data_IF_244192878765
#
_entry.id   IF_244192878765
#
_cell.length_a   1.000
_cell.length_b   1.000
_cell.length_c   1.000
_cell.angle_alpha   90.00
_cell.angle_beta   90.00
_cell.angle_gamma   90.00
#
_symmetry.space_group_name_H-M   'P 1'
#
loop_
_entity.id
_entity.type
_entity.pdbx_description
1 polymer ?
#
# COMPACT_ATOMS: atom_id res chain seq x y z
N UNK A 1 81.10 1.78 -70.98
CA UNK A 1 80.98 0.90 -70.61
C UNK A 1 82.13 0.26 -69.68
N UNK A 2 81.45 -0.02 -68.59
CA UNK A 2 81.99 -0.61 -67.25
C UNK A 2 83.63 -0.06 -66.88
N UNK A 3 84.11 -0.87 -65.27
CA UNK A 3 83.34 -1.09 -64.23
C UNK A 3 84.27 -0.43 -63.47
N UNK A 4 84.57 -0.59 -61.89
CA UNK A 4 85.39 -0.98 -60.71
C UNK A 4 86.11 -0.09 -59.71
N UNK A 5 85.59 -0.16 -58.22
CA UNK A 5 85.92 -0.40 -57.26
C UNK A 5 85.91 0.06 -56.32
N UNK A 6 85.64 -1.33 -54.96
CA UNK A 6 85.73 -0.90 -53.89
C UNK A 6 85.71 0.13 -52.62
N UNK A 7 84.97 -0.20 -51.50
CA UNK A 7 85.07 0.41 -49.96
C UNK A 7 86.02 0.93 -49.80
N UNK A 8 85.75 1.51 -48.68
CA UNK A 8 86.25 1.86 -47.07
C UNK A 8 86.10 3.01 -46.32
N UNK A 9 85.82 3.18 -45.20
CA UNK A 9 86.23 3.90 -44.12
C UNK A 9 85.41 5.18 -44.08
N UNK A 10 84.91 5.22 -42.80
CA UNK A 10 85.05 6.32 -41.50
C UNK A 10 84.78 7.77 -41.91
N UNK A 11 84.38 8.83 -40.89
CA UNK A 11 84.40 8.94 -39.78
C UNK A 11 83.02 9.93 -39.52
N UNK A 12 83.49 9.93 -37.69
CA UNK A 12 82.30 10.35 -37.22
C UNK A 12 82.04 11.98 -36.96
N UNK A 13 81.07 12.87 -36.92
CA UNK A 13 80.72 13.90 -36.59
C UNK A 13 79.51 13.96 -35.34
N UNK A 14 79.68 14.53 -34.26
CA UNK A 14 78.84 14.82 -33.47
C UNK A 14 78.07 16.21 -33.31
N UNK A 15 77.24 16.58 -33.35
CA UNK A 15 77.03 17.85 -32.58
C UNK A 15 76.15 17.84 -30.78
N UNK A 16 76.48 18.67 -30.30
CA UNK A 16 75.70 18.79 -28.97
C UNK A 16 74.50 19.34 -28.76
N UNK A 17 73.80 19.27 -28.03
CA UNK A 17 72.71 19.69 -27.23
C UNK A 17 71.72 20.33 -27.40
N UNK A 18 70.20 20.24 -27.09
CA UNK A 18 69.29 21.29 -26.48
C UNK A 18 68.28 20.40 -25.21
N UNK A 19 68.12 20.16 -24.20
CA UNK A 19 66.97 20.24 -23.53
C UNK A 19 65.45 20.07 -23.61
N UNK A 20 64.64 19.31 -23.13
CA UNK A 20 63.91 19.92 -22.43
C UNK A 20 62.21 18.22 -21.91
N UNK A 21 62.41 17.69 -21.51
CA UNK A 21 61.27 16.96 -20.77
C UNK A 21 59.96 17.72 -21.07
N UNK A 22 59.61 16.80 -22.02
CA UNK A 22 57.71 17.10 -22.12
C UNK A 22 57.01 16.47 -21.07
N UNK A 23 56.49 16.86 -19.87
CA UNK A 23 55.49 16.05 -18.87
C UNK A 23 54.20 16.50 -19.70
N UNK A 24 53.69 15.16 -19.84
CA UNK A 24 52.11 15.37 -20.18
C UNK A 24 51.03 16.10 -18.82
N UNK A 25 50.43 17.11 -19.44
CA UNK A 25 49.64 18.07 -18.91
C UNK A 25 48.49 17.50 -18.04
N UNK A 26 48.83 17.10 -16.80
CA UNK A 26 47.66 16.80 -16.27
C UNK A 26 46.65 17.84 -16.29
N UNK A 27 45.38 17.39 -16.72
CA UNK A 27 44.25 18.39 -16.77
C UNK A 27 43.44 17.91 -15.31
N UNK A 28 43.94 18.80 -14.00
CA UNK A 28 42.65 18.32 -12.65
C UNK A 28 41.38 18.69 -13.47
N UNK A 29 41.03 17.19 -13.47
CA UNK A 29 39.33 17.49 -13.26
C UNK A 29 38.96 18.08 -11.54
N UNK A 30 38.36 19.48 -11.64
CA UNK A 30 38.00 20.08 -10.52
C UNK A 30 36.70 19.29 -10.13
N UNK A 31 36.56 17.70 -9.82
CA UNK A 31 35.25 17.75 -9.20
C UNK A 31 35.46 18.78 -8.17
N UNK A 32 33.59 19.22 -8.75
CA UNK A 32 33.19 20.19 -7.49
C UNK A 32 32.41 18.89 -6.52
N UNK A 33 33.25 18.96 -6.00
CA UNK A 33 32.11 18.23 -4.46
C UNK A 33 31.33 18.75 -4.38
N UNK A 34 30.02 18.57 -4.94
CA UNK A 34 28.70 18.85 -4.27
C UNK A 34 29.14 17.79 -3.38
N UNK A 35 29.23 18.97 -2.02
CA UNK A 35 28.81 18.76 -0.81
C UNK A 35 27.03 18.23 -0.30
N UNK A 36 26.99 16.52 -0.71
CA UNK A 36 25.44 16.56 -0.26
C UNK A 36 25.69 16.58 1.28
N UNK A 37 25.03 17.60 0.95
CA UNK A 37 24.02 17.69 2.32
C UNK A 37 23.36 16.60 2.81
N UNK A 38 23.70 15.76 4.05
CA UNK A 38 22.92 15.02 4.29
C UNK A 38 21.65 15.63 4.64
N UNK A 39 20.50 15.85 4.58
CA UNK A 39 19.59 16.87 5.13
C UNK A 39 19.01 16.19 5.23
N UNK A 40 18.90 15.72 6.64
CA UNK A 40 17.85 15.23 7.88
C UNK A 40 16.55 15.47 7.19
N UNK A 41 16.53 15.92 6.24
CA UNK A 41 14.51 16.26 5.89
C UNK A 41 14.01 14.80 5.46
N UNK A 42 12.91 15.03 6.35
CA UNK A 42 12.06 13.43 6.32
C UNK A 42 11.36 13.64 4.47
N UNK A 43 11.76 12.69 3.66
CA UNK A 43 11.63 12.17 2.18
C UNK A 43 10.30 12.83 2.07
N UNK A 44 10.14 12.96 0.91
CA UNK A 44 8.85 13.46 -0.05
C UNK A 44 8.19 11.70 -0.03
N UNK A 45 6.91 11.22 0.47
CA UNK A 45 6.96 9.87 0.60
C UNK A 45 5.36 10.09 -0.20
N UNK A 46 5.42 9.32 -1.07
CA UNK A 46 3.75 8.95 -2.42
C UNK A 46 3.95 7.94 -2.40
N UNK A 47 2.42 7.51 -1.85
CA UNK A 47 1.97 5.74 -1.78
C UNK A 47 1.01 5.81 -3.28
N UNK A 48 0.49 4.81 -4.02
CA UNK A 48 -0.11 4.12 -4.79
C UNK A 48 -1.38 3.35 -3.53
N UNK A 49 -2.87 3.38 -4.05
CA UNK A 49 -3.40 2.37 -3.27
C UNK A 49 -2.78 1.17 -3.34
N UNK A 50 -3.22 0.16 -2.33
CA UNK A 50 -2.51 -1.34 -2.81
C UNK A 50 -3.79 -2.48 -3.20
N UNK A 51 -3.51 -3.16 -4.26
CA UNK A 51 -4.57 -3.33 -5.43
C UNK A 51 -5.31 -4.83 -4.54
N UNK A 52 -5.97 -5.15 -4.90
CA UNK A 52 -6.85 -6.16 -4.45
C UNK A 52 -6.11 -7.50 -5.77
N UNK A 53 -5.78 -9.09 -4.87
CA UNK A 53 -5.17 -9.52 -6.06
C UNK A 53 -6.33 -10.57 -6.69
N UNK A 54 -7.75 -10.26 -6.42
CA UNK A 54 -8.25 -11.04 -7.06
C UNK A 54 -8.67 -11.46 -8.26
N UNK A 55 -8.30 -10.43 -9.12
CA UNK A 55 -7.60 -10.59 -10.80
C UNK A 55 -6.72 -9.95 -11.21
N UNK A 56 -6.68 -10.42 -12.60
CA UNK A 56 -5.62 -9.78 -12.87
C UNK A 56 -5.68 -7.83 -13.00
N UNK A 57 -4.35 -7.83 -13.73
CA UNK A 57 -4.61 -5.79 -13.18
C UNK A 57 -5.26 -5.50 -14.38
N UNK A 58 -5.28 -4.57 -14.46
CA UNK A 58 -5.90 -3.86 -15.95
C UNK A 58 -5.73 -2.09 -15.52
N UNK A 59 -5.51 -1.43 -16.71
CA UNK A 59 -5.26 0.13 -16.96
C UNK A 59 -5.35 1.00 -15.52
N UNK A 60 -7.06 1.14 -14.88
CA UNK A 60 -6.89 1.39 -13.90
C UNK A 60 -6.07 1.50 -12.59
N UNK A 61 -5.45 0.28 -12.39
CA UNK A 61 -3.89 0.04 -11.40
C UNK A 61 -2.71 0.86 -12.07
N UNK A 62 -2.52 0.29 -13.44
CA UNK A 62 -1.26 1.25 -14.13
C UNK A 62 -1.78 2.81 -13.75
N UNK A 63 -2.88 3.10 -13.86
CA UNK A 63 -2.90 4.59 -13.93
C UNK A 63 -2.69 5.51 -12.43
N UNK A 64 -2.91 4.62 -11.62
CA UNK A 64 -2.43 4.75 -10.26
C UNK A 64 -1.11 5.02 -9.74
N UNK A 65 -0.48 3.91 -10.76
CA UNK A 65 0.86 3.54 -10.10
C UNK A 65 1.61 4.48 -11.31
N UNK A 66 1.75 4.89 -12.14
CA UNK A 66 1.84 5.91 -13.21
C UNK A 66 2.11 7.14 -13.02
N UNK A 67 0.79 7.60 -11.89
CA UNK A 67 1.15 9.05 -11.37
C UNK A 67 1.86 8.67 -10.19
N UNK A 68 1.63 8.13 -9.48
CA UNK A 68 2.40 8.35 -8.09
C UNK A 68 4.07 8.52 -8.42
N UNK A 69 4.28 7.43 -9.69
CA UNK A 69 6.13 7.41 -9.91
C UNK A 69 6.11 9.04 -10.87
N UNK A 70 5.43 9.73 -11.38
CA UNK A 70 5.76 11.11 -11.90
C UNK A 70 6.10 11.60 -10.50
N UNK A 71 5.05 11.66 -9.90
CA UNK A 71 5.33 12.58 -8.44
C UNK A 71 6.18 12.28 -7.64
N UNK A 72 6.80 11.02 -7.56
CA UNK A 72 8.05 10.69 -6.93
C UNK A 72 8.99 11.48 -8.09
N UNK A 73 9.15 10.92 -9.18
CA UNK A 73 10.42 11.49 -9.72
C UNK A 73 10.15 12.94 -10.11
N UNK A 74 9.26 14.36 -10.04
CA UNK A 74 9.41 14.83 -10.37
C UNK A 74 10.04 15.64 -9.06
N UNK A 75 9.90 15.26 -7.62
CA UNK A 75 10.78 15.61 -6.63
C UNK A 75 12.11 15.11 -6.38
N UNK A 76 12.53 13.96 -6.91
CA UNK A 76 13.80 13.58 -7.37
C UNK A 76 14.46 14.81 -8.07
N UNK A 77 13.92 14.66 -9.34
CA UNK A 77 14.18 16.34 -10.39
C UNK A 77 14.61 17.52 -9.53
N UNK A 78 13.73 17.68 -8.73
CA UNK A 78 13.71 19.12 -6.94
C UNK A 78 14.99 18.84 -6.65
N UNK A 79 15.89 17.78 -6.36
CA UNK A 79 16.85 17.59 -5.69
C UNK A 79 16.40 16.73 -4.42
N UNK A 80 15.03 16.61 -3.88
CA UNK A 80 14.28 16.15 -3.04
C UNK A 80 14.96 14.39 -2.98
N UNK A 81 15.08 13.96 -1.53
CA UNK A 81 14.73 13.05 -1.54
C UNK A 81 13.47 11.96 -1.44
N UNK A 82 12.75 11.04 -2.23
CA UNK A 82 11.68 10.97 -2.44
C UNK A 82 11.30 9.07 -2.95
N UNK A 83 10.60 8.95 -1.69
CA UNK A 83 9.63 7.40 -1.52
C UNK A 83 8.70 6.80 -2.02
N UNK A 84 8.72 6.05 -3.22
CA UNK A 84 7.04 5.99 -3.56
C UNK A 84 7.15 4.34 -3.12
N UNK A 85 5.61 4.07 -1.98
CA UNK A 85 4.81 3.09 -2.36
C UNK A 85 3.89 2.44 -2.94
N UNK A 86 3.84 1.12 -3.57
CA UNK A 86 2.89 0.27 -3.67
C UNK A 86 2.54 -1.08 -3.41
N UNK A 87 1.70 -1.74 -3.80
CA UNK A 87 1.69 -3.36 -3.24
C UNK A 87 0.21 -3.97 -3.50
N UNK A 88 -0.02 -4.53 -2.46
CA UNK A 88 -1.42 -5.90 -2.60
C UNK A 88 -2.03 -5.89 -1.49
N UNK A 89 -3.61 -5.04 -1.95
CA UNK A 89 -4.32 -5.83 -0.69
C UNK A 89 -4.78 -7.33 -0.86
N UNK A 90 -4.62 -8.49 -0.13
CA UNK A 90 -4.45 -9.76 0.35
C UNK A 90 -5.15 -10.44 1.15
N UNK A 91 -6.16 -9.71 1.84
CA UNK A 91 -6.48 -10.49 3.01
C UNK A 91 -8.44 -10.08 2.83
N UNK A 92 -8.87 -10.78 3.32
CA UNK A 92 -10.67 -10.65 3.39
C UNK A 92 -11.04 -11.64 2.64
N UNK A 93 -12.62 -11.58 2.50
CA UNK A 93 -13.61 -12.43 2.31
C UNK A 93 -13.81 -12.41 0.16
N UNK A 94 -13.48 -11.56 -0.24
CA UNK A 94 -13.32 -11.27 -1.62
C UNK A 94 -12.36 -12.53 -2.27
N UNK A 95 -10.89 -12.21 -1.49
CA UNK A 95 -9.69 -13.37 -1.44
C UNK A 95 -9.93 -14.80 -1.35
N UNK A 96 -10.40 -14.59 -0.41
CA UNK A 96 -10.80 -16.00 0.39
C UNK A 96 -12.02 -16.76 -0.83
N UNK A 97 -12.70 -16.31 -1.04
CA UNK A 97 -14.09 -16.62 -2.81
C UNK A 97 -13.29 -16.91 -3.64
N UNK A 98 -11.96 -15.88 -4.07
CA UNK A 98 -11.71 -15.94 -5.50
C UNK A 98 -10.60 -17.21 -5.59
N UNK A 99 -9.71 -17.37 -4.36
CA UNK A 99 -8.51 -18.49 -4.29
C UNK A 99 -9.60 -19.99 -3.94
N UNK A 100 -10.92 -19.73 -3.38
CA UNK A 100 -11.55 -21.28 -3.03
C UNK A 100 -12.31 -21.51 -4.12
N UNK A 101 -12.39 -20.56 -5.55
CA UNK A 101 -13.27 -20.55 -6.73
C UNK A 101 -11.90 -21.31 -8.04
N UNK A 102 -11.26 -21.00 -7.79
CA UNK A 102 -9.75 -21.09 -8.20
C UNK A 102 -9.10 -22.44 -8.10
N UNK A 103 -9.79 -22.78 -7.15
CA UNK A 103 -8.95 -24.55 -5.75
C UNK A 103 -7.91 -24.16 -5.85
N UNK A 104 -7.48 -22.97 -4.78
CA UNK A 104 -5.96 -22.79 -4.44
C UNK A 104 -6.58 -22.34 -2.84
N UNK A 105 -5.25 -22.81 -2.55
CA UNK A 105 -5.28 -21.81 -1.16
C UNK A 105 -5.10 -20.55 -1.29
N UNK A 106 -5.57 -19.95 0.19
CA UNK A 106 -5.51 -17.96 -0.20
C UNK A 106 -3.90 -17.57 -0.64
N UNK A 107 -2.58 -18.39 0.13
CA UNK A 107 -1.44 -18.03 0.41
C UNK A 107 -1.23 -17.61 -0.88
N UNK A 108 -0.78 -19.28 -1.74
CA UNK A 108 -0.65 -19.17 -3.27
C UNK A 108 -1.07 -18.44 -4.33
N UNK A 109 -2.17 -18.41 -4.06
CA UNK A 109 -3.22 -17.44 -4.76
C UNK A 109 -2.94 -15.81 -4.95
N UNK A 110 -2.46 -15.37 -3.36
CA UNK A 110 -2.08 -13.95 -3.26
C UNK A 110 -0.67 -13.71 -4.01
N UNK A 111 0.45 -14.99 -3.94
CA UNK A 111 1.85 -15.29 -3.86
C UNK A 111 1.70 -14.66 -5.54
N UNK A 112 1.22 -15.59 -6.09
CA UNK A 112 1.02 -15.36 -8.00
C UNK A 112 0.26 -14.17 -8.06
N UNK A 113 -0.67 -13.10 -7.93
CA UNK A 113 -1.30 -12.26 -7.90
C UNK A 113 -0.02 -11.38 -7.43
N UNK A 114 0.53 -11.13 -6.47
CA UNK A 114 1.57 -9.67 -5.95
C UNK A 114 2.67 -10.57 -7.08
N UNK A 115 2.82 -11.34 -7.93
CA UNK A 115 4.21 -11.12 -8.61
C UNK A 115 3.57 -10.80 -9.78
N UNK A 116 2.40 -10.37 -10.28
CA UNK A 116 1.68 -9.68 -11.68
C UNK A 116 1.90 -8.39 -11.49
N UNK A 117 1.53 -8.18 -10.71
CA UNK A 117 1.39 -6.69 -9.96
C UNK A 117 3.14 -6.28 -9.73
N UNK A 118 3.46 -7.31 -9.62
CA UNK A 118 5.50 -6.32 -9.48
C UNK A 118 5.51 -6.51 -11.04
N UNK A 119 5.54 -7.83 -11.94
CA UNK A 119 6.09 -7.38 -13.23
C UNK A 119 5.08 -6.29 -14.00
N UNK A 120 4.07 -6.36 -13.68
CA UNK A 120 3.45 -4.84 -14.13
C UNK A 120 4.49 -3.37 -13.53
N UNK A 121 4.55 -3.63 -12.53
CA UNK A 121 5.16 -1.91 -12.25
C UNK A 121 6.65 -2.53 -12.97
N UNK A 122 7.27 -3.55 -12.91
CA UNK A 122 8.68 -3.90 -13.56
C UNK A 122 8.68 -3.41 -15.28
N UNK A 123 7.52 -3.71 -15.90
CA UNK A 123 7.20 -3.55 -17.27
C UNK A 123 6.50 -1.96 -17.36
N UNK A 124 6.25 -1.53 -16.32
CA UNK A 124 5.91 -0.31 -16.68
C UNK A 124 6.90 0.81 -16.52
N UNK A 125 8.06 0.28 -15.58
CA UNK A 125 9.50 0.80 -15.17
C UNK A 125 9.29 2.02 -14.45
N UNK A 126 8.33 1.59 -13.44
CA UNK A 126 8.21 2.18 -12.09
C UNK A 126 9.47 2.29 -11.70
N UNK A 127 9.95 3.81 -10.37
CA UNK A 127 10.65 3.71 -9.89
C UNK A 127 10.47 3.45 -8.43
N UNK A 128 8.88 2.75 -8.20
CA UNK A 128 8.68 2.54 -6.47
C UNK A 128 9.69 1.76 -5.79
N UNK A 129 10.44 1.87 -4.50
CA UNK A 129 11.31 2.20 -3.54
C UNK A 129 10.70 0.67 -2.81
N UNK A 130 9.48 0.52 -2.60
CA UNK A 130 8.45 -0.02 -1.67
C UNK A 130 7.27 -1.20 -2.61
N UNK A 131 7.46 -2.47 -2.37
CA UNK A 131 6.11 -3.01 -2.73
C UNK A 131 5.91 -3.75 -1.67
N UNK A 132 5.01 -3.00 -0.84
CA UNK A 132 4.05 -4.02 0.36
C UNK A 132 3.46 -5.12 -0.31
N UNK A 133 3.36 -6.33 0.65
CA UNK A 133 1.85 -7.16 0.58
C UNK A 133 1.72 -7.11 1.52
N UNK A 134 0.22 -7.30 2.49
CA UNK A 134 -0.73 -7.54 3.42
C UNK A 134 -0.21 -8.78 3.77
N UNK A 135 -0.01 -9.57 3.06
CA UNK A 135 0.47 -10.75 4.00
C UNK A 135 1.83 -11.12 4.48
N UNK A 136 2.32 -10.05 4.23
CA UNK A 136 4.06 -9.91 4.85
C UNK A 136 4.02 -9.48 6.55
N UNK A 137 4.94 -10.98 6.88
CA UNK A 137 4.96 -10.54 8.92
C UNK A 137 5.15 -9.05 9.29
N UNK A 138 6.38 -8.19 8.90
CA UNK A 138 6.15 -7.34 9.30
C UNK A 138 4.74 -5.96 9.07
N UNK A 139 3.88 -6.23 8.05
CA UNK A 139 3.11 -5.50 8.24
C UNK A 139 2.01 -5.92 9.04
N UNK A 140 2.07 -7.30 9.46
CA UNK A 140 0.99 -8.29 10.43
C UNK A 140 1.50 -7.30 11.78
N UNK A 141 2.80 -7.72 11.99
CA UNK A 141 3.15 -6.71 13.64
C UNK A 141 2.49 -5.70 13.52
N UNK A 142 3.01 -4.76 12.58
CA UNK A 142 2.36 -3.09 12.40
C UNK A 142 0.56 -3.01 12.42
N UNK A 143 0.27 -3.96 12.02
CA UNK A 143 -1.94 -3.87 11.88
C UNK A 143 -1.76 -4.17 13.48
N UNK A 144 -1.38 -5.75 14.18
CA UNK A 144 -1.08 -6.27 15.88
C UNK A 144 -1.04 -4.95 16.49
N UNK A 145 0.09 -4.36 16.54
CA UNK A 145 0.61 -3.00 16.84
C UNK A 145 -0.61 -1.63 16.97
N UNK A 146 -1.43 -1.49 15.99
CA UNK A 146 -1.99 -0.60 15.42
C UNK A 146 -3.20 -1.34 16.22
N UNK A 147 -3.83 -2.19 16.39
CA UNK A 147 -4.55 -2.55 17.19
C UNK A 147 -4.88 -2.47 18.81
N UNK A 148 -3.37 -2.92 19.30
CA UNK A 148 -3.47 -2.81 20.40
C UNK A 148 -3.54 -1.29 21.02
N UNK A 149 -2.73 -0.29 20.55
CA UNK A 149 -3.03 1.05 20.67
C UNK A 149 -4.53 1.97 20.18
N UNK A 150 -4.75 1.31 19.39
CA UNK A 150 -6.28 1.91 19.97
C UNK A 150 -7.08 1.59 20.62
N UNK A 151 -6.90 0.04 21.15
CA UNK A 151 -7.80 -0.75 22.14
C UNK A 151 -7.72 -0.31 23.46
N UNK A 152 -6.13 0.17 23.34
CA UNK A 152 -5.65 0.94 25.20
C UNK A 152 -6.18 2.27 25.22
N UNK A 153 -5.98 3.25 23.94
CA UNK A 153 -6.76 4.54 23.60
C UNK A 153 -8.74 4.47 24.20
N UNK A 154 -8.95 2.98 24.35
CA UNK A 154 -10.18 3.10 24.74
C UNK A 154 -11.24 3.27 23.35
N UNK A 155 -10.51 3.49 21.73
CA UNK A 155 -11.32 3.53 20.56
C UNK A 155 -12.12 2.55 20.29
N UNK A 156 -11.64 1.04 20.63
CA UNK A 156 -12.19 -0.01 20.26
C UNK A 156 -12.99 -0.47 21.27
N UNK A 157 -14.42 -1.22 20.94
CA UNK A 157 -15.27 -1.75 21.88
C UNK A 157 -15.97 -2.51 21.35
N UNK A 158 -16.25 -3.58 21.71
CA UNK A 158 -17.43 -4.97 21.58
C UNK A 158 -19.22 -4.60 21.04
N UNK A 159 -19.45 -4.60 19.95
CA UNK A 159 -21.23 -3.92 19.69
C UNK A 159 -21.55 -5.50 19.61
N UNK A 160 -23.00 -5.68 19.91
CA UNK A 160 -23.38 -6.95 19.32
C UNK A 160 -24.66 -6.29 18.23
N UNK A 161 -24.24 -7.00 17.09
CA UNK A 161 -25.47 -6.97 16.11
C UNK A 161 -26.23 -8.15 15.73
N UNK A 162 -27.30 -8.26 15.75
CA UNK A 162 -28.78 -8.86 16.01
C UNK A 162 -29.68 -8.62 14.96
N UNK A 163 -29.71 -9.52 13.66
CA UNK A 163 -30.51 -9.19 12.57
C UNK A 163 -31.02 -10.49 11.63
N UNK A 164 -31.84 -10.22 10.18
CA UNK A 164 -31.73 -11.25 10.08
C UNK A 164 -30.63 -10.88 8.53
N UNK A 165 -29.70 -11.58 8.08
CA UNK A 165 -28.74 -11.33 6.94
C UNK A 165 -29.14 -12.71 5.96
N UNK A 166 -29.25 -12.27 4.64
CA UNK A 166 -29.34 -12.86 3.58
C UNK A 166 -27.56 -12.89 3.48
N UNK A 167 -26.57 -13.83 2.98
CA UNK A 167 -25.38 -14.45 2.29
C UNK A 167 -25.52 -14.25 0.92
N UNK A 168 -26.93 -14.71 0.38
CA UNK A 168 -27.12 -14.16 -0.80
C UNK A 168 -26.87 -12.16 -1.44
N UNK A 169 -27.87 -11.42 -0.62
CA UNK A 169 -27.38 -10.27 -0.87
C UNK A 169 -26.67 -9.51 -0.08
N UNK A 170 -26.06 -10.46 0.95
CA UNK A 170 -25.03 -10.04 1.62
C UNK A 170 -25.60 -8.75 2.61
N UNK A 171 -26.45 -8.63 3.24
CA UNK A 171 -27.48 -7.57 3.39
C UNK A 171 -28.22 -8.10 4.63
N UNK A 172 -28.33 -7.23 5.81
CA UNK A 172 -28.94 -7.20 7.45
C UNK A 172 -30.65 -6.82 6.58
N UNK A 173 -31.66 -7.48 7.06
CA UNK A 173 -33.02 -7.56 6.79
C UNK A 173 -33.58 -7.21 8.21
N UNK A 174 -34.27 -5.95 8.57
CA UNK A 174 -35.29 -5.86 9.74
C UNK A 174 -36.19 -6.64 9.76
N UNK A 175 -36.79 -7.18 10.80
CA UNK A 175 -37.89 -8.51 10.98
C UNK A 175 -38.99 -8.41 10.49
N UNK A 176 -39.40 -6.77 10.19
CA UNK A 176 -40.24 -6.51 9.42
C UNK A 176 -40.48 -6.45 8.50
N UNK A 177 -39.43 -6.99 7.26
CA UNK A 177 -39.10 -7.07 5.80
C UNK A 177 -38.35 -8.47 5.88
N UNK A 178 -38.50 -9.69 6.91
CA UNK A 178 -38.75 -11.11 6.63
C UNK A 178 -39.62 -11.67 6.55
N UNK A 179 -40.38 -13.03 5.94
CA UNK A 179 -41.39 -13.44 6.18
C UNK A 179 -40.88 -15.05 6.04
N UNK A 180 -41.50 -15.72 6.45
CA UNK A 180 -41.38 -17.65 6.78
C UNK A 180 -42.34 -17.97 4.72
N UNK A 181 -40.98 -18.42 4.41
CA UNK A 181 -41.04 -19.41 3.10
C UNK A 181 -41.43 -20.63 3.05
N UNK A 182 -42.22 -21.69 2.08
CA UNK A 182 -41.86 -22.54 2.03
C UNK A 182 -40.86 -22.90 0.68
N UNK A 183 -39.88 -23.68 1.01
CA UNK A 183 -38.56 -24.04 -0.11
C UNK A 183 -39.35 -24.63 -0.75
N UNK A 184 -39.86 -24.39 -2.39
CA UNK A 184 -40.54 -25.61 -3.06
C UNK A 184 -39.86 -26.95 -3.62
N UNK A 185 -38.32 -26.63 -3.84
CA UNK A 185 -38.04 -28.05 -3.71
C UNK A 185 -37.64 -28.90 -2.68
N UNK A 186 -37.30 -28.30 -1.41
CA UNK A 186 -37.17 -29.11 -0.01
C UNK A 186 -38.57 -29.18 0.37
N UNK A 187 -39.22 -28.26 0.41
CA UNK A 187 -40.42 -28.94 1.95
C UNK A 187 -40.29 -28.08 2.76
N UNK A 188 -38.69 -27.20 3.17
CA UNK A 188 -38.17 -26.62 4.46
C UNK A 188 -39.04 -25.45 4.55
N UNK A 189 -39.49 -24.89 5.89
CA UNK A 189 -39.79 -23.98 5.68
C UNK A 189 -38.45 -23.24 6.53
N UNK A 190 -37.94 -22.23 5.59
CA UNK A 190 -37.20 -20.80 5.90
C UNK A 190 -37.97 -19.35 5.47
N UNK A 191 -36.69 -18.54 6.12
CA UNK A 191 -37.04 -17.41 6.04
C UNK A 191 -36.43 -16.64 5.45
N UNK A 192 -37.56 -16.07 4.70
CA UNK A 192 -36.25 -15.52 3.21
C UNK A 192 -37.13 -13.62 3.18
N UNK A 193 -36.05 -12.89 2.94
CA UNK A 193 -36.42 -11.46 2.52
C UNK A 193 -38.02 -11.10 1.59
N UNK A 194 -38.59 -10.07 1.82
CA UNK A 194 -40.38 -10.03 1.32
C UNK A 194 -39.38 -9.02 -0.07
N UNK A 195 -38.17 -8.32 0.02
CA UNK A 195 -38.16 -7.56 -1.45
C UNK A 195 -37.38 -8.37 -2.68
N UNK A 196 -36.24 -9.66 -1.76
CA UNK A 196 -35.68 -10.18 -2.85
C UNK A 196 -35.98 -11.57 -2.66
N UNK A 197 -37.00 -12.22 -1.90
CA UNK A 197 -36.97 -13.91 -2.20
C UNK A 197 -36.40 -14.77 -2.01
N UNK A 198 -34.61 -14.12 -1.26
CA UNK A 198 -33.76 -14.85 -0.79
C UNK A 198 -33.48 -15.03 0.64
N UNK A 199 -33.13 -16.62 1.01
CA UNK A 199 -33.17 -17.34 2.22
C UNK A 199 -32.50 -15.99 3.30
N UNK A 200 -32.84 -15.85 4.32
CA UNK A 200 -32.12 -15.25 5.21
C UNK A 200 -31.77 -16.03 6.43
N UNK A 201 -31.19 -15.66 7.27
CA UNK A 201 -30.61 -16.21 8.57
C UNK A 201 -30.97 -15.24 9.71
N UNK A 202 -30.96 -15.98 10.84
CA UNK A 202 -31.31 -14.89 11.85
C UNK A 202 -29.50 -15.14 12.54
N UNK A 203 -29.18 -14.08 12.13
CA UNK A 203 -27.54 -14.07 12.52
C UNK A 203 -27.07 -12.91 14.04
N UNK A 204 -26.79 -13.30 14.81
CA UNK A 204 -25.93 -12.57 15.81
C UNK A 204 -24.34 -12.21 16.01
N UNK A 205 -23.85 -11.56 15.38
CA UNK A 205 -22.52 -11.13 15.49
C UNK A 205 -22.08 -10.05 16.13
N UNK A 206 -21.07 -10.77 17.46
CA UNK A 206 -20.40 -9.40 18.05
C UNK A 206 -19.33 -9.70 17.22
N UNK A 207 -19.21 -8.04 17.07
CA UNK A 207 -17.64 -7.68 16.05
C UNK A 207 -17.55 -6.03 17.29
N UNK A 208 -16.21 -6.23 17.04
CA UNK A 208 -15.30 -5.22 17.19
C UNK A 208 -15.35 -4.19 16.68
N UNK A 209 -15.76 -2.71 17.30
CA UNK A 209 -16.07 -1.14 16.46
C UNK A 209 -15.11 -0.35 16.84
N UNK A 210 -14.74 0.65 16.04
CA UNK A 210 -13.92 1.62 15.91
C UNK A 210 -14.78 2.51 16.40
N UNK A 211 -14.33 3.35 17.38
CA UNK A 211 -15.45 4.95 17.56
C UNK A 211 -15.13 6.13 16.83
N UNK A 212 -15.40 5.96 15.53
CA UNK A 212 -15.55 7.27 14.36
C UNK A 212 -15.75 8.01 14.92
N UNK A 213 -17.36 7.93 15.05
CA UNK A 213 -18.28 9.45 15.67
C UNK A 213 -17.27 10.08 16.67
N UNK A 214 -16.80 10.07 17.65
CA UNK A 214 -15.73 10.59 18.63
C UNK A 214 -14.51 11.15 17.75
N UNK A 215 -14.60 11.20 16.74
CA UNK A 215 -13.24 12.07 15.45
C UNK A 215 -13.91 12.92 14.64
N UNK A 216 -15.22 13.03 14.52
CA UNK A 216 -15.85 14.52 14.08
C UNK A 216 -15.30 15.55 13.80
N UNK A 217 -15.43 16.31 15.53
CA UNK A 217 -14.82 17.71 15.36
C UNK A 217 -13.69 17.73 15.12
N UNK A 218 -12.62 16.88 15.25
CA UNK A 218 -11.49 17.15 15.34
C UNK A 218 -10.88 16.71 14.14
N UNK A 219 -11.76 16.24 13.07
CA UNK A 219 -11.86 16.01 11.65
C UNK A 219 -11.83 17.29 10.93
N UNK A 220 -13.56 18.09 11.59
CA UNK A 220 -13.79 19.40 10.87
C UNK A 220 -13.36 20.71 11.58
N UNK A 221 -11.95 20.46 12.30
CA UNK A 221 -11.02 21.57 13.11
C UNK A 221 -9.85 21.03 12.14
N UNK A 222 -9.43 19.96 11.68
CA UNK A 222 -8.33 19.90 10.66
C UNK A 222 -8.47 20.38 9.44
N UNK A 223 -9.67 19.74 8.80
CA UNK A 223 -10.20 20.57 7.52
C UNK A 223 -9.87 22.29 6.85
N UNK A 224 -10.93 22.42 8.64
CA UNK A 224 -10.68 23.63 8.14
C UNK A 224 -9.48 24.34 8.11
N UNK A 225 -8.87 24.03 9.45
CA UNK A 225 -7.07 24.67 9.02
C UNK A 225 -6.23 23.64 7.71
N UNK A 226 -6.68 23.24 7.13
CA UNK A 226 -6.34 22.65 6.02
C UNK A 226 -6.98 22.20 4.96
N UNK A 227 -7.32 23.65 4.78
CA UNK A 227 -8.58 23.61 3.01
C UNK A 227 -8.09 23.44 1.99
N UNK A 228 -6.72 22.86 2.07
CA UNK A 228 -6.17 22.07 0.65
C UNK A 228 -5.80 20.57 1.01
N UNK A 229 -5.94 19.72 1.49
CA UNK A 229 -5.60 18.44 1.73
C UNK A 229 -5.88 17.66 0.92
N UNK A 230 -7.10 17.85 0.73
CA UNK A 230 -7.89 17.19 -0.56
C UNK A 230 -7.91 17.59 -2.30
N UNK A 231 -7.34 17.07 -2.77
CA UNK A 231 -7.38 17.58 -4.20
C UNK A 231 -8.34 16.52 -4.97
N UNK A 232 -9.26 17.12 -5.77
CA UNK A 232 -10.09 18.24 -6.38
C UNK A 232 -10.38 19.16 -5.17
N UNK A 233 -10.86 20.10 -5.11
CA UNK A 233 -11.51 21.01 -4.06
C UNK A 233 -13.20 20.16 -3.89
N UNK A 234 -13.84 20.13 -4.63
CA UNK A 234 -15.23 19.34 -4.82
C UNK A 234 -15.33 18.23 -3.97
N UNK A 235 -13.84 17.06 -4.32
CA UNK A 235 -13.68 16.04 -3.11
C UNK A 235 -13.82 16.34 -2.12
N UNK A 236 -12.75 17.26 -1.66
CA UNK A 236 -12.71 18.29 -0.39
C UNK A 236 -14.06 18.59 0.29
N UNK A 237 -15.08 19.59 -0.61
CA UNK A 237 -16.49 19.53 0.29
C UNK A 237 -17.41 18.64 0.08
N UNK A 238 -16.96 17.65 -0.46
CA UNK A 238 -17.81 16.32 -0.56
C UNK A 238 -17.72 15.47 1.06
N UNK A 239 -16.45 15.46 1.38
CA UNK A 239 -16.07 14.88 2.65
C UNK A 239 -16.60 16.09 4.08
N UNK A 240 -16.26 17.30 3.64
CA UNK A 240 -16.69 17.59 4.86
C UNK A 240 -17.99 17.65 4.97
N UNK A 241 -18.49 17.63 3.93
CA UNK A 241 -20.22 17.51 4.24
C UNK A 241 -20.59 16.27 5.09
N UNK A 242 -20.15 15.10 4.30
CA UNK A 242 -20.28 14.28 5.06
C UNK A 242 -19.78 14.16 6.21
N UNK A 243 -19.08 14.18 7.08
CA UNK A 243 -18.62 14.44 8.29
C UNK A 243 -19.28 15.14 9.13
N UNK A 244 -19.83 16.55 8.30
CA UNK A 244 -20.91 17.72 8.89
C UNK A 244 -21.91 16.67 9.60
N UNK A 245 -22.67 15.89 8.55
CA UNK A 245 -24.00 15.12 8.78
C UNK A 245 -23.72 14.80 9.79
N UNK A 246 -22.79 13.96 10.39
CA UNK A 246 -22.85 12.85 11.19
C UNK A 246 -21.79 11.50 10.89
N UNK A 247 -20.60 11.09 11.87
CA UNK A 247 -20.28 9.67 11.41
C UNK A 247 -20.44 8.70 12.58
N UNK A 248 -20.91 7.75 11.60
CA UNK A 248 -21.26 6.33 12.64
C UNK A 248 -19.93 5.52 12.83
N UNK A 249 -19.88 4.42 14.27
CA UNK A 249 -18.70 3.80 14.38
C UNK A 249 -18.59 2.70 13.38
N UNK A 250 -17.04 1.96 13.57
CA UNK A 250 -17.43 1.67 12.15
C UNK A 250 -16.92 -0.05 12.74
N UNK A 251 -17.50 -0.94 12.44
CA UNK A 251 -17.25 -2.28 12.21
C UNK A 251 -15.52 -3.09 12.10
N UNK A 252 -14.41 -3.15 12.67
CA UNK A 252 -13.33 -3.21 12.61
C UNK A 252 -12.80 -4.70 13.06
N UNK A 253 -13.65 -5.64 12.73
CA UNK A 253 -13.67 -7.43 12.77
C UNK A 253 -14.83 -7.99 12.50
N UNK A 254 -14.36 -9.27 12.03
CA UNK A 254 -15.50 -10.37 11.57
C UNK A 254 -15.03 -11.24 12.37
N UNK A 255 -16.27 -12.31 12.79
CA UNK A 255 -16.09 -13.39 12.93
C UNK A 255 -15.27 -14.19 12.22
N UNK A 256 -14.19 -14.95 12.66
CA UNK A 256 -13.52 -16.20 12.01
C UNK A 256 -13.95 -17.47 11.22
N UNK A 257 -15.29 -17.89 11.75
CA UNK A 257 -16.18 -18.66 11.17
C UNK A 257 -16.22 -18.10 9.53
N UNK A 258 -16.57 -16.77 9.47
CA UNK A 258 -16.87 -16.58 8.18
C UNK A 258 -15.70 -15.26 7.58
N UNK A 259 -14.60 -15.35 7.90
CA UNK A 259 -13.65 -14.54 7.11
C UNK A 259 -12.39 -15.13 7.88
N UNK A 260 -11.40 -16.35 7.21
CA UNK A 260 -10.46 -17.12 7.90
C UNK A 260 -9.50 -16.68 7.15
N UNK A 261 -9.40 -15.86 6.04
CA UNK A 261 -7.90 -15.82 5.76
C UNK A 261 -8.20 -13.97 5.62
N UNK A 262 -7.25 -13.45 7.32
CA UNK A 262 -7.29 -12.32 7.50
C UNK A 262 -6.20 -12.13 8.65
N UNK A 263 -5.52 -11.22 9.63
CA UNK A 263 -4.93 -11.04 10.66
C UNK A 263 -6.16 -10.86 12.10
N UNK A 264 -5.82 -12.17 12.50
CA UNK A 264 -6.50 -12.62 14.05
C UNK A 264 -6.55 -11.20 15.30
N UNK A 265 -7.41 -10.90 15.74
CA UNK A 265 -7.37 -9.52 17.02
C UNK A 265 -6.46 -10.40 17.65
N UNK A 266 -5.55 -9.70 18.06
CA UNK A 266 -4.27 -10.20 19.23
C UNK A 266 -5.03 -10.58 20.41
N UNK A 267 -5.83 -10.54 21.12
CA UNK A 267 -6.70 -11.04 22.16
C UNK A 267 -7.88 -11.85 21.91
N UNK A 268 -8.05 -12.09 20.79
CA UNK A 268 -9.82 -12.70 20.61
C UNK A 268 -9.46 -13.26 18.96
N UNK A 269 -9.10 -14.71 19.56
CA UNK A 269 -8.76 -15.64 17.47
C UNK A 269 -10.25 -15.82 17.01
N UNK A 270 -11.11 -15.81 17.86
CA UNK A 270 -12.88 -15.50 17.12
C UNK A 270 -13.26 -14.55 16.15
N UNK A 271 -12.42 -13.31 16.31
CA UNK A 271 -12.29 -12.72 15.32
C UNK A 271 -10.96 -12.32 14.14
N UNK A 272 -11.60 -11.85 12.99
CA UNK A 272 -10.57 -11.22 12.56
C UNK A 272 -10.57 -9.73 12.10
N UNK A 273 -9.58 -9.51 12.39
CA UNK A 273 -9.41 -7.32 11.72
C UNK A 273 -10.17 -7.55 10.60
N UNK A 274 -10.51 -6.29 10.49
CA UNK A 274 -11.68 -6.02 8.88
C UNK A 274 -10.35 -5.49 7.92
N UNK A 275 -10.65 -5.97 6.89
CA UNK A 275 -9.64 -5.98 5.61
C UNK A 275 -9.13 -4.53 5.55
N UNK A 276 -10.18 -2.77 5.59
CA UNK A 276 -9.65 -1.57 5.88
C UNK A 276 -8.77 -1.50 7.17
N UNK A 277 -8.90 -1.39 8.19
CA UNK A 277 -7.70 -1.56 9.01
C UNK A 277 -6.87 -1.80 8.59
N UNK A 278 -6.51 -2.83 8.71
CA UNK A 278 -5.46 -3.83 7.96
C UNK A 278 -5.00 -3.31 6.63
N UNK A 279 -5.51 -3.20 5.52
CA UNK A 279 -5.32 -2.49 4.52
C UNK A 279 -4.46 -0.77 4.85
N UNK A 280 -5.16 0.02 5.46
CA UNK A 280 -4.98 1.49 5.64
C UNK A 280 -4.01 1.82 6.58
N UNK A 281 -3.12 0.47 7.71
CA UNK A 281 -2.08 0.41 8.08
C UNK A 281 -0.21 0.34 6.92
N UNK A 282 -1.11 -0.51 6.03
CA UNK A 282 0.42 -0.10 4.77
C UNK A 282 1.34 1.08 4.65
N UNK A 283 0.86 2.10 4.50
CA UNK A 283 1.44 3.26 4.32
C UNK A 283 2.08 3.70 5.27
N UNK A 284 1.97 3.04 6.89
CA UNK A 284 2.39 3.73 7.90
C UNK A 284 3.14 2.33 7.92
N UNK A 285 3.43 1.03 7.55
CA UNK A 285 4.40 -0.07 8.01
C UNK A 285 5.57 0.11 6.97
N UNK A 286 5.39 0.55 5.22
CA UNK A 286 6.49 1.12 4.63
C UNK A 286 6.91 2.10 5.12
N UNK A 287 7.10 3.12 5.60
CA UNK A 287 7.63 4.21 6.87
C UNK A 287 8.25 3.94 7.72
N UNK A 288 8.30 2.24 8.19
CA UNK A 288 8.62 1.86 9.68
C UNK A 288 8.35 1.42 10.94
N UNK A 289 6.69 1.72 10.75
CA UNK A 289 5.70 1.43 11.61
C UNK A 289 5.81 0.50 12.21
N UNK A 290 5.76 -0.25 13.82
CA UNK A 290 5.83 0.98 14.69
C UNK A 290 7.35 1.43 14.97
N UNK A 291 7.38 2.63 15.15
CA UNK A 291 8.71 3.47 15.03
C UNK A 291 8.88 3.45 16.63
N UNK A 292 10.69 2.97 16.77
CA UNK A 292 11.66 3.45 17.69
C UNK A 292 10.65 5.09 17.80
N UNK A 293 11.56 5.39 19.18
CA UNK A 293 11.34 6.73 19.99
C UNK A 293 12.28 7.62 19.10
N UNK A 294 11.86 8.82 18.34
CA UNK A 294 12.49 9.42 17.49
C UNK A 294 12.62 8.70 15.99
N UNK A 295 12.45 7.82 15.40
CA UNK A 295 12.24 7.37 13.85
C UNK A 295 11.08 7.61 13.26
N UNK A 296 9.89 8.35 13.63
CA UNK A 296 8.93 8.78 13.14
C UNK A 296 9.20 9.59 11.59
N UNK A 297 9.93 10.42 11.56
CA UNK A 297 10.07 11.09 9.94
C UNK A 297 11.16 10.30 9.53
N UNK A 298 11.53 9.08 9.71
CA UNK A 298 12.66 8.71 8.91
C UNK A 298 12.20 7.97 7.54
N UNK A 299 11.20 7.15 7.36
CA UNK A 299 10.21 6.58 6.19
C UNK A 299 9.87 7.63 5.77
N UNK A 300 8.90 8.94 5.64
CA UNK A 300 8.32 9.86 5.28
C UNK A 300 6.61 9.93 5.85
N UNK A 301 6.47 8.84 5.96
CA UNK A 301 5.05 9.15 6.51
C UNK A 301 4.81 10.46 7.43
N UNK A 302 3.27 11.27 7.15
CA UNK A 302 3.03 12.35 7.43
C UNK A 302 3.41 12.52 9.15
#
# INVERSE_FOLDING_TARGET
MTPLIRSFGSRSWRPQSLPSICAPRLVRARFLATTSATHDTKPYYVTTPIFYVNAAPHAGHLYTMVLADVLKRWQVLKGKRAVLLTGTDEHGMKIQQASAKAGSDPKPFCDKGADIFKNLAARAELSNDHFIRTTDPDHKEAVEYAWHLLNERGYIYQSKHEGWYSVSDETFYPESQVHLVLDPPTGRKVMASIETGKEVEWTSEINYHFRLSAFRDKLLAYYAENSEWITPQAKMKEIVSAVTAGLEDLSISRPSSRLTWGIRVPTDPTQTIYVWLDALINYATAAGYPWAPGSEHTGGWP
#
